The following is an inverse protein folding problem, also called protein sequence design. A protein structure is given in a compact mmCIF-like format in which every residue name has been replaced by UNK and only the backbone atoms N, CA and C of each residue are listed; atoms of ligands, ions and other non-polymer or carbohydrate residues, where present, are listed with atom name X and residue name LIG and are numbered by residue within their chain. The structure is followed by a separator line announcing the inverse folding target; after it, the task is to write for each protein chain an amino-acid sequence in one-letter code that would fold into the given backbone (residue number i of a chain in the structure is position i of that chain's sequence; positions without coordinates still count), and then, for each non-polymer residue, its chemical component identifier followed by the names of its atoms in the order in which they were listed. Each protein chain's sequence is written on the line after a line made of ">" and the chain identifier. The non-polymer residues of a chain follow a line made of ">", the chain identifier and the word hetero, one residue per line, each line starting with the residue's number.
data_IF_000876088740
#
_entry.id   IF_000876088740
#
_cell.length_a   1.000
_cell.length_b   1.000
_cell.length_c   1.000
_cell.angle_alpha   90.00
_cell.angle_beta   90.00
_cell.angle_gamma   90.00
#
_symmetry.space_group_name_H-M   'P 1'
#
loop_
_entity.id
_entity.type
_entity.pdbx_description
1 polymer ?
#
# COMPACT_ATOMS: atom_id res chain seq x y z
N UNK A 1 -7.99 -15.41 -8.56
CA UNK A 1 -8.34 -16.65 -7.57
C UNK A 1 -8.14 -15.87 -6.24
N UNK A 2 -6.46 -15.35 -6.09
CA UNK A 2 -5.90 -14.93 -5.28
C UNK A 2 -6.48 -13.26 -4.71
N UNK A 3 -6.52 -12.25 -5.75
CA UNK A 3 -7.23 -10.99 -5.38
C UNK A 3 -8.87 -11.22 -5.28
N UNK A 4 -9.30 -11.83 -5.40
CA UNK A 4 -11.08 -12.03 -4.85
C UNK A 4 -11.10 -12.67 -3.78
N UNK A 5 -9.92 -13.78 -3.24
CA UNK A 5 -9.72 -13.94 -1.40
C UNK A 5 -9.99 -12.53 -0.67
N UNK A 6 -9.28 -11.29 -1.13
CA UNK A 6 -9.21 -10.82 -0.43
C UNK A 6 -10.59 -9.36 -0.49
N UNK A 7 -11.84 -9.84 -0.98
CA UNK A 7 -13.13 -9.27 -0.88
C UNK A 7 -14.00 -9.80 0.26
N UNK A 8 -13.61 -11.28 0.57
CA UNK A 8 -14.51 -11.77 1.57
C UNK A 8 -14.39 -11.16 2.77
N UNK A 9 -15.63 -11.02 3.88
CA UNK A 9 -16.00 -10.27 4.79
C UNK A 9 -14.50 -10.72 5.98
N UNK A 10 -14.16 -12.21 6.21
CA UNK A 10 -13.44 -12.57 7.34
C UNK A 10 -11.66 -12.88 6.37
N UNK A 11 -11.17 -12.31 5.74
CA UNK A 11 -9.91 -12.68 5.78
C UNK A 11 -8.85 -12.61 6.32
N UNK A 12 -8.01 -13.94 6.46
CA UNK A 12 -7.34 -14.31 7.64
C UNK A 12 -5.90 -13.25 7.67
N UNK A 13 -5.66 -12.70 8.50
CA UNK A 13 -4.47 -11.57 8.55
C UNK A 13 -3.05 -12.08 7.47
N UNK A 14 -3.15 -13.51 7.77
CA UNK A 14 -1.71 -14.06 6.95
C UNK A 14 -1.68 -14.22 5.43
N UNK A 15 -3.19 -14.30 5.23
CA UNK A 15 -3.40 -14.18 3.70
C UNK A 15 -3.26 -12.89 3.49
N UNK A 16 -3.68 -11.87 3.81
CA UNK A 16 -3.68 -10.32 3.38
C UNK A 16 -2.01 -10.03 3.55
N UNK A 17 -1.47 -10.40 4.53
CA UNK A 17 0.05 -9.97 4.08
C UNK A 17 1.07 -10.99 3.78
N UNK A 18 0.93 -12.13 3.08
CA UNK A 18 1.08 -12.76 2.22
C UNK A 18 1.15 -12.22 0.91
N UNK A 19 0.08 -11.84 0.45
CA UNK A 19 -0.68 -11.73 -0.68
C UNK A 19 -0.40 -10.40 -0.91
N UNK A 20 0.14 -9.11 -0.15
CA UNK A 20 0.13 -7.78 -0.22
C UNK A 20 2.43 -7.79 -0.40
N UNK A 21 2.71 -8.53 0.50
CA UNK A 21 4.40 -9.16 0.12
C UNK A 21 4.76 -9.56 -0.98
N UNK A 22 3.99 -10.56 -1.83
CA UNK A 22 4.06 -11.00 -3.16
C UNK A 22 3.70 -10.22 -4.26
N UNK A 23 2.73 -8.98 -4.00
CA UNK A 23 2.57 -8.11 -4.88
C UNK A 23 3.30 -7.33 -4.87
N UNK A 24 4.41 -7.10 -4.45
CA UNK A 24 5.08 -6.31 -4.14
C UNK A 24 6.85 -6.89 -5.39
N UNK A 25 6.46 -7.60 -5.71
CA UNK A 25 7.36 -8.16 -6.32
C UNK A 25 7.22 -8.87 -8.05
N UNK A 26 5.55 -8.71 -7.64
CA UNK A 26 5.09 -9.18 -9.20
C UNK A 26 4.48 -8.32 -10.11
N UNK A 27 4.17 -8.77 -11.41
CA UNK A 27 3.50 -7.97 -12.66
C UNK A 27 2.16 -7.80 -12.40
N UNK A 28 1.80 -7.15 -11.74
CA UNK A 28 -0.04 -6.74 -11.57
C UNK A 28 -0.60 -6.50 -13.34
N UNK A 29 -1.62 -7.24 -13.42
CA UNK A 29 -2.23 -7.04 -14.44
C UNK A 29 -2.75 -5.62 -15.38
N UNK A 30 -3.09 -4.38 -15.43
CA UNK A 30 -3.39 -3.55 -15.96
C UNK A 30 -5.26 -3.29 -15.13
N UNK A 31 -6.09 -4.51 -16.05
CA UNK A 31 -7.41 -4.63 -15.10
C UNK A 31 -7.64 -5.13 -13.68
N UNK A 32 -6.41 -5.01 -13.12
CA UNK A 32 -6.36 -4.90 -11.50
C UNK A 32 -5.95 -3.78 -10.63
N UNK A 33 -5.73 -3.11 -11.42
CA UNK A 33 -4.48 -1.74 -11.12
C UNK A 33 -5.81 -0.37 -10.16
N UNK A 34 -6.97 -0.68 -10.58
CA UNK A 34 -7.34 0.75 -9.65
C UNK A 34 -8.53 -0.05 -8.35
N UNK A 35 -8.73 -1.78 -8.51
CA UNK A 35 -8.95 -1.99 -7.34
C UNK A 35 -8.12 -2.42 -6.14
N UNK A 36 -6.81 -2.55 -6.97
CA UNK A 36 -5.32 -2.30 -6.22
C UNK A 36 -5.09 -0.94 -5.16
N UNK A 37 -5.06 -0.31 -5.80
CA UNK A 37 -4.83 0.95 -5.25
C UNK A 37 -5.86 1.11 -4.71
N UNK A 38 -7.17 1.07 -4.45
CA UNK A 38 -8.41 1.36 -3.74
C UNK A 38 -7.92 1.00 -2.29
N UNK A 39 -7.94 -0.63 -2.29
CA UNK A 39 -7.97 -1.21 -1.38
C UNK A 39 -6.16 -0.78 -0.55
N UNK A 40 -5.15 -0.86 -1.70
CA UNK A 40 -3.90 -0.53 -0.40
C UNK A 40 -4.34 1.15 0.34
N UNK A 41 -4.97 1.94 0.00
CA UNK A 41 -5.26 3.08 0.13
C UNK A 41 -6.37 2.96 1.52
N UNK A 42 -6.76 1.93 1.15
CA UNK A 42 -7.72 1.95 2.78
C UNK A 42 -6.63 1.16 3.58
N UNK A 43 -6.14 0.01 3.44
CA UNK A 43 -4.82 -0.51 4.23
C UNK A 43 -3.90 0.56 4.74
N UNK A 44 -3.72 1.12 3.72
CA UNK A 44 -2.56 2.43 4.68
C UNK A 44 -3.37 3.56 5.79
N UNK A 45 -4.38 3.65 5.23
CA UNK A 45 -5.50 4.91 6.20
C UNK A 45 -6.12 4.28 8.02
N UNK A 46 -6.23 2.56 7.84
CA UNK A 46 -6.67 2.33 8.29
C UNK A 46 -5.91 1.58 9.15
N UNK A 47 -5.49 2.63 10.57
CA UNK A 47 -4.40 2.15 11.98
C UNK A 47 -4.45 0.63 12.52
N UNK A 48 -6.03 0.04 12.49
CA UNK A 48 -6.20 -1.33 12.95
C UNK A 48 -5.59 -2.23 12.01
N UNK A 49 -5.09 -2.33 10.69
CA UNK A 49 -4.42 -2.89 9.90
C UNK A 49 -3.49 -3.40 10.58
N UNK A 50 -2.56 -4.51 10.50
CA UNK A 50 -1.92 -4.87 11.05
C UNK A 50 -0.28 -4.11 9.97
N UNK A 51 0.51 -3.91 10.90
CA UNK A 51 1.89 -2.76 10.43
C UNK A 51 2.41 -3.58 8.94
N UNK A 52 2.62 -4.85 8.99
CA UNK A 52 2.89 -5.25 7.92
C UNK A 52 1.95 -5.33 6.62
N UNK A 53 1.03 -5.58 6.99
CA UNK A 53 0.41 -5.27 5.71
C UNK A 53 0.42 -3.82 5.26
N UNK A 54 0.37 -2.98 6.16
CA UNK A 54 0.26 -1.19 5.90
C UNK A 54 1.50 -1.23 4.86
N UNK A 55 2.64 -1.78 5.63
CA UNK A 55 3.79 -1.54 5.14
C UNK A 55 4.50 -2.20 3.40
N UNK A 56 3.66 -2.76 3.18
CA UNK A 56 3.39 -3.51 1.89
C UNK A 56 2.65 -3.23 0.97
N UNK A 57 1.70 -2.39 1.42
CA UNK A 57 0.87 -1.51 0.26
C UNK A 57 1.41 -0.54 0.42
N UNK A 58 1.41 0.27 1.30
CA UNK A 58 2.64 1.63 0.51
C UNK A 58 3.60 1.11 -0.49
N UNK A 59 4.37 -0.13 -0.55
CA UNK A 59 4.96 -0.40 -1.58
C UNK A 59 4.56 -0.41 -3.33
N UNK A 60 3.64 -1.58 -2.90
CA UNK A 60 2.24 -1.92 -4.00
C UNK A 60 1.84 -0.69 -4.38
N UNK A 61 1.03 0.17 -3.52
CA UNK A 61 0.86 1.55 -4.18
C UNK A 61 1.80 2.55 -4.96
N UNK A 62 2.89 2.43 -4.64
CA UNK A 62 3.93 3.74 -5.15
C UNK A 62 4.44 2.89 -6.48
N UNK A 63 4.61 1.54 -6.63
CA UNK A 63 4.81 0.29 -7.82
C UNK A 63 3.33 1.56 -8.72
N UNK A 64 2.69 1.10 -8.66
CA UNK A 64 0.95 1.07 -9.40
C UNK A 64 1.09 2.45 -9.89
N UNK A 65 1.34 3.67 -9.09
CA UNK A 65 1.52 4.91 -9.45
C UNK A 65 2.27 5.82 -9.76
N UNK A 66 3.29 5.31 -10.05
CA UNK A 66 4.34 6.03 -10.40
C UNK A 66 3.97 6.64 -11.72
N UNK A 67 3.14 6.45 -12.39
CA UNK A 67 2.72 7.26 -13.63
C UNK A 67 1.81 7.91 -13.29
N UNK A 68 1.00 7.80 -12.77
CA UNK A 68 -0.34 8.89 -12.20
C UNK A 68 0.13 9.96 -11.15
N UNK A 69 0.29 11.43 -11.31
CA UNK A 69 0.79 12.34 -10.36
C UNK A 69 -0.07 12.65 -9.54
N UNK A 70 -1.81 12.66 -9.69
CA UNK A 70 -2.26 13.15 -8.28
C UNK A 70 -2.29 11.98 -7.56
N UNK A 71 -2.56 10.51 -7.95
CA UNK A 71 -2.42 9.47 -7.11
C UNK A 71 -1.07 9.32 -5.76
N UNK A 72 -0.28 9.79 -6.91
CA UNK A 72 1.16 10.25 -6.15
C UNK A 72 1.35 11.31 -5.14
N UNK A 73 0.35 12.20 -5.17
CA UNK A 73 0.39 13.50 -4.51
C UNK A 73 -0.42 12.79 -3.17
N UNK A 74 -1.58 12.17 -3.40
CA UNK A 74 -2.63 11.78 -2.90
C UNK A 74 -1.72 10.79 -1.59
N UNK A 75 -0.75 10.07 -2.14
CA UNK A 75 -0.10 8.79 -1.56
C UNK A 75 1.20 9.77 -0.46
N UNK A 76 1.55 11.39 -0.91
CA UNK A 76 2.24 11.90 0.07
C UNK A 76 1.83 12.41 1.24
N UNK A 77 0.62 13.04 1.02
CA UNK A 77 -0.52 13.53 2.21
C UNK A 77 -0.37 12.76 3.05
N UNK A 78 -1.08 11.11 2.58
CA UNK A 78 -1.65 10.50 3.93
C UNK A 78 -0.58 9.68 4.67
N UNK A 79 1.06 9.61 3.61
CA UNK A 79 2.31 9.00 4.63
C UNK A 79 2.73 10.38 5.54
N UNK A 80 2.30 11.71 5.37
CA UNK A 80 3.00 12.75 6.44
C UNK A 80 1.84 12.88 7.11
N UNK A 81 1.08 13.02 6.95
CA UNK A 81 -0.38 12.41 8.16
C UNK A 81 -0.13 11.65 9.07
N UNK A 82 -0.16 10.39 8.50
CA UNK A 82 0.35 8.82 9.90
C UNK A 82 1.75 8.94 10.27
N UNK A 83 2.90 9.82 9.45
CA UNK A 83 4.00 9.99 9.98
C UNK A 83 4.11 10.25 11.64
N UNK A 84 3.26 11.02 12.56
CA UNK A 84 3.39 11.36 13.93
C UNK A 84 3.14 10.04 14.53
N UNK A 85 2.13 9.41 14.26
CA UNK A 85 1.36 8.35 15.05
C UNK A 85 1.51 6.74 14.22
N UNK A 86 2.97 6.77 13.24
CA UNK A 86 3.42 5.88 12.84
C UNK A 86 4.64 4.90 13.59
N UNK A 87 4.06 3.01 13.65
CA UNK A 87 5.39 2.56 13.60
C UNK A 87 6.30 2.68 13.49
N UNK A 88 7.65 2.38 13.85
CA UNK A 88 9.04 2.41 13.18
C UNK A 88 9.16 2.08 11.91
N UNK A 89 8.32 0.47 11.72
CA UNK A 89 8.21 -0.09 10.71
C UNK A 89 7.21 0.52 9.43
N UNK A 90 6.45 1.22 9.84
CA UNK A 90 5.75 1.98 9.44
C UNK A 90 6.43 3.29 8.83
N UNK A 91 7.09 4.15 9.46
CA UNK A 91 7.59 5.48 9.30
C UNK A 91 9.05 5.15 8.55
N UNK A 92 10.03 4.11 8.30
CA UNK A 92 11.15 3.48 8.22
C UNK A 92 10.80 3.67 6.20
N UNK A 93 9.21 3.19 5.96
CA UNK A 93 9.07 2.59 4.85
C UNK A 93 8.52 3.79 4.14
N UNK A 94 7.71 4.78 4.74
CA UNK A 94 7.28 5.76 4.20
C UNK A 94 8.54 6.76 3.88
N UNK A 95 9.69 7.20 4.98
CA UNK A 95 10.69 7.90 4.42
C UNK A 95 11.07 7.61 3.10
N UNK A 96 11.27 6.36 2.74
CA UNK A 96 12.17 5.72 1.58
C UNK A 96 11.13 5.74 0.41
N UNK A 97 9.52 5.77 0.54
CA UNK A 97 8.94 6.26 -0.33
C UNK A 97 8.67 7.61 -0.82
N UNK A 98 8.64 8.45 0.45
CA UNK A 98 8.71 9.79 0.09
C UNK A 98 10.22 10.52 -0.92
N UNK A 99 10.84 9.81 -0.26
CA UNK A 99 12.37 10.19 -0.50
C UNK A 99 12.24 9.70 -2.33
N UNK A 100 12.06 8.78 -2.99
CA UNK A 100 11.84 8.22 -4.22
C UNK A 100 10.87 9.47 -4.85
N UNK A 101 9.36 9.63 -4.45
CA UNK A 101 8.51 10.81 -4.93
C UNK A 101 9.25 12.01 -5.08
N UNK A 102 10.00 12.94 -4.13
CA UNK A 102 10.39 13.92 -4.72
C UNK A 102 11.71 13.59 -5.65
N UNK A 103 12.20 12.96 -6.02
CA UNK A 103 13.23 12.86 -6.90
C UNK A 103 12.67 12.49 -8.41
N UNK A 104 11.07 12.52 -8.56
CA UNK A 104 10.28 12.32 -9.92
C UNK A 104 9.89 12.91 -10.57
#
# INVERSE_FOLDING_TARGET
>A
MILAMLDADDVPVAIQRNTMRLLQYCEIPRRFHGTLIDRCFGYVKDRSTPIAVRAFSMTVLHRLIEKEPDLRKELRIILEDELPYASPGFVSRARKILQKTDRQ
#
